data_IF_022124287114
#
_entry.id   IF_022124287114
#
_cell.length_a   1.000
_cell.length_b   1.000
_cell.length_c   1.000
_cell.angle_alpha   90.00
_cell.angle_beta   90.00
_cell.angle_gamma   90.00
#
_symmetry.space_group_name_H-M   'P 1'
#
loop_
_entity.id
_entity.type
_entity.pdbx_description
1 polymer ?
#
# COMPACT_ATOMS: atom_id res chain seq x y z
N UNK A 1 -5.13 1.46 22.99
CA UNK A 1 -5.05 1.54 21.86
C UNK A 1 -4.51 0.24 21.72
N UNK A 2 -5.04 -0.57 21.37
CA UNK A 2 -5.24 -1.90 20.77
C UNK A 2 -4.59 -2.42 19.55
N UNK A 3 -3.16 -1.83 19.19
CA UNK A 3 -2.49 -2.07 18.12
C UNK A 3 -2.72 -3.47 16.90
N UNK A 4 -3.62 -4.45 17.19
CA UNK A 4 -4.11 -5.85 16.68
C UNK A 4 -4.55 -5.34 15.01
N UNK A 5 -4.00 -5.32 13.91
CA UNK A 5 -5.22 -4.84 12.71
C UNK A 5 -4.36 -3.94 12.05
N UNK A 6 -2.95 -3.81 12.00
CA UNK A 6 -2.64 -2.70 11.23
C UNK A 6 -2.43 -4.05 9.89
N UNK A 7 -3.27 -4.00 9.41
CA UNK A 7 -3.01 -5.05 7.90
C UNK A 7 -1.89 -4.48 7.13
N UNK A 8 -0.75 -5.12 7.58
CA UNK A 8 0.58 -4.48 6.40
C UNK A 8 0.25 -4.54 5.26
N UNK A 9 -0.33 -3.49 4.29
CA UNK A 9 -0.72 -3.55 3.24
C UNK A 9 0.86 -3.42 2.05
N UNK A 10 0.56 -4.79 1.54
CA UNK A 10 1.95 -4.35 0.73
C UNK A 10 2.30 -3.59 -0.06
N UNK A 11 3.10 -2.11 -0.72
CA UNK A 11 2.80 -0.76 -1.38
C UNK A 11 2.69 -1.72 -2.75
N UNK A 12 2.98 -2.74 -3.15
CA UNK A 12 3.18 -3.53 -4.25
C UNK A 12 1.76 -4.21 -4.88
N UNK A 13 0.84 -5.01 -3.80
CA UNK A 13 -0.45 -4.81 -3.90
C UNK A 13 -1.12 -3.52 -4.12
N UNK A 14 -1.22 -2.54 -3.14
CA UNK A 14 -1.88 -2.02 -3.10
C UNK A 14 -1.71 -1.09 -4.71
N UNK A 15 -0.18 -1.06 -5.25
CA UNK A 15 0.01 -0.66 -6.37
C UNK A 15 -0.85 -1.26 -7.63
N UNK A 16 -0.81 -2.29 -7.54
CA UNK A 16 -1.72 -2.98 -8.23
C UNK A 16 -2.84 -3.67 -8.48
N UNK A 17 -3.98 -3.02 -7.31
CA UNK A 17 -5.14 -2.74 -6.79
C UNK A 17 -5.54 -1.08 -7.33
N UNK A 18 -4.64 -0.25 -8.12
CA UNK A 18 -4.82 0.94 -8.37
C UNK A 18 -4.19 0.60 -10.02
N UNK A 19 -3.63 -0.01 -10.28
CA UNK A 19 -3.33 -0.16 -11.67
C UNK A 19 -2.21 0.81 -12.00
N UNK A 20 -1.23 1.20 -11.31
CA UNK A 20 -0.42 2.14 -10.86
C UNK A 20 0.97 1.48 -10.40
N UNK A 21 2.17 1.88 -11.12
CA UNK A 21 3.10 1.44 -9.92
C UNK A 21 3.38 2.13 -8.57
N UNK A 22 4.45 1.59 -7.96
CA UNK A 22 4.78 2.09 -6.98
C UNK A 22 5.71 3.18 -6.63
N UNK A 23 6.48 3.55 -7.69
CA UNK A 23 7.10 4.86 -8.13
C UNK A 23 6.20 5.93 -8.56
N UNK A 24 5.13 5.62 -8.87
CA UNK A 24 3.80 6.77 -9.04
C UNK A 24 3.61 6.96 -7.58
N UNK A 25 3.35 5.76 -6.74
CA UNK A 25 2.39 5.90 -5.85
C UNK A 25 3.66 7.09 -4.89
N UNK A 26 4.59 6.65 -4.52
CA UNK A 26 6.03 6.96 -3.97
C UNK A 26 6.10 8.46 -4.20
N UNK A 27 5.38 9.16 -4.98
CA UNK A 27 6.05 10.20 -5.82
C UNK A 27 4.92 11.19 -5.45
N UNK A 28 3.80 10.60 -4.94
CA UNK A 28 2.36 11.29 -4.24
C UNK A 28 2.56 11.74 -3.11
#
# INVERSE_FOLDING_TARGET
MNTKNITNYKPKDFAELLGVSVKTLQRW
#
